data_IF_183966354558
#
_entry.id   IF_183966354558
#
_cell.length_a   1.000
_cell.length_b   1.000
_cell.length_c   1.000
_cell.angle_alpha   90.00
_cell.angle_beta   90.00
_cell.angle_gamma   90.00
#
_symmetry.space_group_name_H-M   'P 1'
#
loop_
_entity.id
_entity.type
_entity.pdbx_description
1 polymer ?
#
# COMPACT_ATOMS: atom_id res chain seq x y z
N UNK A 1 -0.11 -1.04 20.79
CA UNK A 1 0.51 -2.36 20.53
C UNK A 1 -0.55 -2.99 19.33
N UNK A 2 0.24 -3.77 19.07
CA UNK A 2 -0.09 -4.58 17.75
C UNK A 2 -1.31 -5.71 17.98
N UNK A 3 -2.06 -5.74 17.25
CA UNK A 3 -3.56 -6.78 17.85
C UNK A 3 -3.07 -8.08 17.55
N UNK A 4 -2.85 -8.66 18.18
CA UNK A 4 -2.33 -10.14 18.91
C UNK A 4 -3.23 -10.82 17.97
N UNK A 5 -4.73 -10.96 18.52
CA UNK A 5 -5.66 -11.36 17.94
C UNK A 5 -6.24 -11.48 16.52
N UNK A 6 -6.47 -10.51 15.93
CA UNK A 6 -6.51 -10.20 14.33
C UNK A 6 -5.54 -10.47 14.08
N UNK A 7 -4.15 -10.50 14.42
CA UNK A 7 -3.07 -10.56 13.90
C UNK A 7 -2.92 -12.47 13.68
N UNK A 8 -3.83 -13.07 14.30
CA UNK A 8 -3.61 -14.72 14.31
C UNK A 8 -4.75 -15.16 13.59
N UNK A 9 -5.58 -14.22 13.25
CA UNK A 9 -6.58 -14.68 11.99
C UNK A 9 -5.93 -14.75 10.81
N UNK A 10 -5.19 -13.35 10.72
CA UNK A 10 -4.68 -13.49 9.16
C UNK A 10 -3.75 -14.30 8.63
N UNK A 11 -2.91 -14.55 10.04
CA UNK A 11 -1.94 -15.73 9.73
C UNK A 11 -2.49 -16.89 9.64
N UNK A 12 -3.53 -17.52 9.71
CA UNK A 12 -4.05 -18.74 9.41
C UNK A 12 -4.80 -18.62 7.85
N UNK A 13 -4.54 -17.56 6.92
CA UNK A 13 -4.70 -17.77 5.77
C UNK A 13 -5.73 -16.47 4.86
N UNK A 14 -5.25 -16.26 3.90
CA UNK A 14 -6.12 -15.31 3.42
C UNK A 14 -7.82 -15.54 3.46
N UNK A 15 -7.94 -16.47 2.52
CA UNK A 15 -9.24 -16.95 3.14
C UNK A 15 -10.44 -16.89 4.31
N UNK A 16 -9.59 -17.07 5.53
CA UNK A 16 -9.89 -16.83 6.66
C UNK A 16 -10.13 -15.49 7.32
N UNK A 17 -9.33 -15.04 6.82
CA UNK A 17 -9.21 -13.54 7.42
C UNK A 17 -10.07 -13.08 6.10
N UNK A 18 -10.28 -13.03 4.87
CA UNK A 18 -11.18 -12.51 3.93
C UNK A 18 -12.40 -12.61 4.85
N UNK A 19 -12.88 -13.72 4.68
CA UNK A 19 -14.29 -14.56 5.63
C UNK A 19 -14.61 -13.99 6.88
N UNK A 20 -13.54 -13.10 7.84
CA UNK A 20 -13.45 -12.66 8.57
C UNK A 20 -14.35 -11.31 8.68
N UNK A 21 -13.12 -10.29 7.91
CA UNK A 21 -13.83 -8.87 6.98
C UNK A 21 -14.67 -9.17 6.72
N UNK A 22 -15.49 -9.64 6.19
CA UNK A 22 -17.09 -9.73 5.51
C UNK A 22 -17.69 -9.80 6.22
N UNK A 23 -17.74 -10.45 7.83
CA UNK A 23 -18.52 -10.56 8.81
C UNK A 23 -18.02 -9.63 10.08
N UNK A 24 -17.19 -9.17 9.74
CA UNK A 24 -16.46 -7.85 10.64
C UNK A 24 -16.17 -6.61 10.13
N UNK A 25 -16.61 -6.26 9.24
CA UNK A 25 -16.87 -4.94 8.22
C UNK A 25 -16.53 -3.25 9.14
N UNK A 26 -16.95 -3.25 10.06
CA UNK A 26 -16.85 -1.98 11.22
C UNK A 26 -15.45 -2.96 12.07
N UNK A 27 -14.80 -3.50 12.52
CA UNK A 27 -13.89 -3.86 13.17
C UNK A 27 -12.66 -3.08 12.39
N UNK A 28 -11.81 -2.27 13.24
CA UNK A 28 -10.35 -1.88 12.41
C UNK A 28 -9.53 -2.38 13.56
N UNK A 29 -8.94 -3.34 12.92
CA UNK A 29 -7.42 -3.95 13.45
C UNK A 29 -6.44 -3.05 13.37
N UNK A 30 -5.63 -2.92 14.72
CA UNK A 30 -4.42 -2.32 14.57
C UNK A 30 -2.92 -3.02 13.85
N UNK A 31 -2.43 -3.46 13.23
CA UNK A 31 -1.36 -3.80 12.44
C UNK A 31 0.16 -3.40 12.96
N UNK A 32 -0.11 -1.97 13.26
CA UNK A 32 0.83 -1.29 13.72
C UNK A 32 2.31 -2.16 14.25
N UNK A 33 3.69 -2.10 13.56
CA UNK A 33 4.63 -2.64 13.61
C UNK A 33 4.51 -4.13 13.63
N UNK A 34 3.49 -5.06 13.33
CA UNK A 34 3.11 -6.62 12.75
C UNK A 34 4.60 -6.86 12.10
N UNK A 35 5.01 -8.01 12.41
CA UNK A 35 5.88 -8.88 11.48
C UNK A 35 4.93 -9.65 10.87
N UNK A 36 4.94 -9.23 9.41
CA UNK A 36 4.30 -9.94 7.86
C UNK A 36 5.24 -10.41 7.38
N UNK A 37 6.55 -10.32 7.08
CA UNK A 37 7.98 -10.48 6.45
C UNK A 37 7.26 -11.92 5.73
N UNK A 38 7.45 -11.93 4.71
CA UNK A 38 7.37 -13.19 3.50
C UNK A 38 5.70 -13.72 3.81
N UNK A 39 4.50 -13.02 4.35
CA UNK A 39 3.41 -13.37 4.19
C UNK A 39 2.62 -13.50 3.03
N UNK A 40 2.50 -14.35 2.74
CA UNK A 40 1.03 -14.71 2.10
C UNK A 40 -0.24 -13.88 1.97
N UNK A 41 -0.37 -12.89 1.25
CA UNK A 41 -1.29 -11.90 1.47
C UNK A 41 -2.28 -11.89 0.43
N UNK A 42 -2.12 -12.36 -0.66
CA UNK A 42 -2.55 -12.35 -2.37
C UNK A 42 -3.95 -11.86 -2.11
N UNK A 43 -4.39 -11.05 -2.91
CA UNK A 43 -5.81 -10.74 -2.65
C UNK A 43 -6.78 -11.04 -1.31
N UNK A 44 -5.94 -10.16 -0.66
CA UNK A 44 -6.34 -10.00 1.07
C UNK A 44 -6.94 -8.77 1.20
N UNK A 45 -7.83 -8.79 2.17
CA UNK A 45 -8.67 -7.65 2.47
C UNK A 45 -7.84 -6.37 3.53
N UNK A 46 -7.08 -5.69 3.41
CA UNK A 46 -6.55 -4.92 4.34
C UNK A 46 -6.67 -3.22 3.91
N UNK A 47 -8.13 -3.19 3.71
CA UNK A 47 -8.92 -1.78 3.48
C UNK A 47 -9.14 -1.13 4.64
N UNK A 48 -8.33 -0.17 5.16
CA UNK A 48 -8.60 0.87 6.27
C UNK A 48 -7.66 0.79 7.14
N UNK A 49 -6.58 -0.32 7.55
CA UNK A 49 -5.85 -1.24 8.25
C UNK A 49 -4.62 0.08 8.51
N UNK A 50 -4.66 -0.14 9.67
CA UNK A 50 -3.28 0.72 10.12
C UNK A 50 -2.19 -0.35 10.52
N UNK A 51 -1.27 0.40 9.52
CA UNK A 51 -0.11 -1.11 8.60
C UNK A 51 1.19 0.12 9.16
N UNK A 52 0.88 1.08 9.71
CA UNK A 52 2.38 1.89 10.23
C UNK A 52 3.26 0.95 11.06
N UNK A 53 4.19 1.31 10.37
CA UNK A 53 6.00 0.50 10.56
C UNK A 53 5.27 -1.14 10.80
N UNK A 54 4.32 -1.30 9.88
CA UNK A 54 4.87 -2.85 9.62
C UNK A 54 6.18 -3.33 8.69
N UNK A 55 6.40 -4.68 9.08
CA UNK A 55 7.27 -5.39 8.53
C UNK A 55 6.54 -6.09 6.97
N UNK A 56 6.71 -5.79 6.20
CA UNK A 56 6.18 -6.20 4.60
C UNK A 56 7.26 -6.71 3.82
N UNK A 57 8.28 -6.93 4.52
CA UNK A 57 9.61 -7.19 3.18
C UNK A 57 9.38 -8.93 3.13
N UNK A 58 9.43 -8.95 1.36
CA UNK A 58 9.05 -9.77 0.49
C UNK A 58 7.47 -10.28 0.75
N UNK A 59 6.63 -9.76 1.56
CA UNK A 59 5.63 -10.10 1.51
C UNK A 59 4.82 -10.32 -0.04
N UNK A 60 3.64 -10.95 -0.10
CA UNK A 60 2.83 -11.51 -1.29
C UNK A 60 1.89 -10.93 -0.58
N UNK A 61 1.81 -9.67 -1.97
CA UNK A 61 0.39 -8.97 -1.59
C UNK A 61 0.28 -7.94 -3.23
N UNK A 62 0.05 -9.48 -4.01
CA UNK A 62 -0.92 -9.48 -5.09
C UNK A 62 -2.22 -9.50 -5.47
N UNK A 63 -3.15 -8.28 -6.11
CA UNK A 63 -4.49 -7.58 -5.79
C UNK A 63 -4.67 -7.57 -4.51
N UNK A 64 -3.93 -7.64 -3.79
CA UNK A 64 -4.18 -7.15 -2.30
C UNK A 64 -5.26 -5.57 -2.11
N UNK A 65 -6.44 -5.71 -1.57
CA UNK A 65 -6.97 -4.28 -1.08
C UNK A 65 -6.44 -3.71 -0.17
N UNK A 66 -5.84 -2.47 -0.25
CA UNK A 66 -4.86 -1.65 0.61
C UNK A 66 -5.88 0.21 0.41
N UNK A 67 -6.84 -0.25 0.32
CA UNK A 67 -7.79 0.85 0.14
C UNK A 67 -7.80 1.66 1.29
N UNK A 68 -7.68 3.16 1.26
CA UNK A 68 -7.15 4.35 2.46
C UNK A 68 -6.28 3.41 3.37
N UNK A 69 -5.35 2.27 3.49
CA UNK A 69 -4.98 1.42 4.38
C UNK A 69 -3.73 2.68 4.64
N UNK A 70 -3.18 2.66 6.34
CA UNK A 70 -2.34 3.39 6.63
C UNK A 70 -0.67 2.77 6.57
N UNK A 71 0.21 2.66 5.61
CA UNK A 71 0.81 2.31 5.73
C UNK A 71 2.62 3.01 6.17
N UNK A 72 2.46 4.08 6.74
CA UNK A 72 3.40 5.17 6.84
C UNK A 72 4.41 4.47 7.89
N UNK A 73 5.62 4.69 6.97
CA UNK A 73 6.94 3.93 7.51
C UNK A 73 7.34 2.16 7.40
N UNK A 74 6.12 1.61 6.96
CA UNK A 74 6.32 0.02 6.54
C UNK A 74 7.32 -0.01 5.82
N UNK A 75 7.99 -1.07 5.82
CA UNK A 75 9.18 -1.96 4.67
C UNK A 75 8.82 -3.02 3.98
N UNK A 76 8.12 -2.31 2.52
CA UNK A 76 7.99 -3.09 1.90
C UNK A 76 8.66 -3.58 0.83
N UNK A 77 10.25 -3.56 1.59
CA UNK A 77 11.47 -4.12 0.44
C UNK A 77 11.33 -5.87 -0.18
N UNK A 78 11.21 -5.46 -1.64
CA UNK A 78 11.08 -6.54 -2.12
C UNK A 78 9.16 -7.58 -2.19
N UNK A 79 8.21 -6.73 -1.45
CA UNK A 79 7.15 -7.10 -1.75
C UNK A 79 6.50 -7.05 -3.14
N UNK A 80 5.32 -7.89 -3.87
CA UNK A 80 4.81 -7.74 -4.80
C UNK A 80 3.61 -7.75 -4.51
N UNK A 81 3.49 -6.13 -4.98
CA UNK A 81 2.35 -5.13 -4.97
C UNK A 81 1.81 -5.34 -5.83
N UNK A 82 1.87 -6.85 -6.95
CA UNK A 82 1.14 -6.78 -8.61
C UNK A 82 -0.33 -6.46 -8.62
N UNK A 83 -0.97 -5.61 -9.38
CA UNK A 83 -2.36 -5.18 -9.32
C UNK A 83 -2.70 -4.99 -7.99
N UNK A 84 -2.15 -5.03 -6.99
CA UNK A 84 -3.06 -4.30 -5.92
C UNK A 84 -3.36 -3.06 -5.55
N UNK A 85 -4.47 -2.63 -4.63
CA UNK A 85 -5.25 -1.49 -4.91
C UNK A 85 -5.27 -0.68 -3.41
N UNK A 86 -4.08 0.25 -3.84
CA UNK A 86 -3.86 1.70 -2.99
C UNK A 86 -4.66 2.62 -3.15
N UNK A 87 -5.51 2.72 -3.39
CA UNK A 87 -6.16 4.25 -3.78
C UNK A 87 -6.39 4.63 -2.31
N UNK A 88 -6.20 5.84 -1.84
CA UNK A 88 -6.07 6.67 -0.83
C UNK A 88 -5.20 6.00 0.41
N UNK A 89 -4.10 5.41 0.24
CA UNK A 89 -3.32 4.74 1.09
C UNK A 89 -2.52 5.78 1.42
N UNK A 90 -2.06 5.50 2.41
CA UNK A 90 -0.43 6.79 3.24
C UNK A 90 0.68 5.74 3.21
N UNK A 91 1.65 6.16 1.87
CA UNK A 91 2.73 5.57 2.07
C UNK A 91 3.53 5.98 2.53
N UNK A 92 3.32 7.12 3.27
CA UNK A 92 4.32 8.13 3.41
C UNK A 92 5.87 7.29 4.36
N UNK A 93 6.78 7.72 4.38
CA UNK A 93 8.13 7.42 4.55
C UNK A 93 8.16 5.96 4.29
N UNK A 94 7.77 5.11 3.56
CA UNK A 94 7.73 3.96 3.18
C UNK A 94 9.16 3.57 2.77
N UNK A 95 9.80 2.24 3.12
CA UNK A 95 10.90 1.66 1.72
C UNK A 95 10.19 0.39 0.85
N UNK A 96 10.56 0.58 -0.14
CA UNK A 96 9.91 -0.18 -1.25
C UNK A 96 11.11 -0.58 -2.25
N UNK A 97 12.29 -0.82 -1.73
CA UNK A 97 13.30 -1.06 -2.61
C UNK A 97 13.40 -2.39 -3.27
N UNK A 98 13.39 -2.28 -4.72
CA UNK A 98 12.83 -3.94 -5.51
C UNK A 98 11.29 -3.82 -5.17
N UNK A 99 10.68 -3.46 -4.58
CA UNK A 99 8.88 -3.85 -4.69
C UNK A 99 8.23 -3.96 -5.92
N UNK A 100 7.50 -4.46 -6.36
CA UNK A 100 6.84 -4.89 -7.53
C UNK A 100 5.02 -4.14 -7.16
N UNK A 101 5.37 -2.97 -8.19
CA UNK A 101 3.43 -2.27 -8.23
C UNK A 101 3.12 -2.36 -9.54
N UNK A 102 3.45 -3.10 -10.82
CA UNK A 102 3.22 -3.21 -11.53
C UNK A 102 1.78 -3.61 -11.77
N UNK A 103 1.08 -2.60 -12.46
CA UNK A 103 -0.65 -2.62 -12.31
C UNK A 103 -1.35 -2.39 -11.33
N UNK A 104 -0.83 -1.81 -10.33
CA UNK A 104 -1.35 -1.73 -9.05
C UNK A 104 -1.95 0.07 -9.60
N UNK A 105 -2.84 0.44 -8.13
CA UNK A 105 -3.73 1.81 -7.90
C UNK A 105 -2.98 2.64 -7.22
N UNK A 106 -2.61 3.62 -7.47
CA UNK A 106 -2.13 4.56 -6.56
C UNK A 106 -2.74 5.95 -6.62
N UNK A 107 -3.90 5.79 -7.38
CA UNK A 107 -4.56 7.56 -7.37
C UNK A 107 -4.85 7.59 -5.98
N UNK A 108 -4.68 8.80 -5.37
CA UNK A 108 -4.78 9.62 -4.25
C UNK A 108 -4.18 8.85 -2.97
N UNK A 109 -2.60 8.46 -3.65
CA UNK A 109 -2.00 8.08 -2.21
C UNK A 109 -0.90 8.89 -2.18
N UNK A 110 -0.20 8.85 -0.38
CA UNK A 110 0.15 9.82 0.28
C UNK A 110 1.83 9.83 -0.47
N UNK A 111 2.90 10.33 -0.92
CA UNK A 111 3.67 9.40 -1.25
C UNK A 111 4.91 10.04 -0.62
N UNK A 112 4.96 11.44 0.57
CA UNK A 112 5.53 11.85 0.80
C UNK A 112 6.97 11.01 1.54
N UNK A 113 8.26 11.78 1.40
CA UNK A 113 9.59 10.36 2.07
C UNK A 113 9.66 9.24 1.28
N UNK A 114 8.18 8.74 0.20
CA UNK A 114 8.68 7.53 -0.52
C UNK A 114 10.11 6.78 -1.01
N UNK A 115 10.42 6.07 0.01
CA UNK A 115 11.86 5.65 -0.50
C UNK A 115 11.63 4.52 -1.58
N UNK A 116 12.45 4.44 -3.23
CA UNK A 116 12.20 3.56 -4.25
C UNK A 116 13.60 3.65 -4.64
N UNK A 117 14.29 2.69 -5.51
CA UNK A 117 15.53 2.31 -6.18
C UNK A 117 15.33 2.15 -7.41
N UNK A 118 16.17 1.73 -8.32
CA UNK A 118 16.03 1.11 -9.58
C UNK A 118 15.66 0.28 -9.58
N UNK A 119 15.17 -0.62 -8.70
CA UNK A 119 14.93 -2.06 -8.56
C UNK A 119 13.36 -2.11 -8.74
N UNK A 120 12.40 -1.13 -8.05
CA UNK A 120 10.74 -0.75 -8.10
C UNK A 120 10.44 -0.68 -9.41
N UNK A 121 9.36 -1.49 -9.44
CA UNK A 121 8.57 -1.54 -10.98
C UNK A 121 7.40 -1.22 -10.82
N UNK A 122 7.31 0.17 -11.75
CA UNK A 122 6.32 0.62 -11.96
C UNK A 122 5.15 0.51 -13.27
N UNK A 123 6.01 -0.39 -13.77
CA UNK A 123 4.67 -0.81 -15.15
C UNK A 123 3.72 -0.49 -15.20
N UNK A 124 3.30 0.06 -15.71
CA UNK A 124 1.25 0.21 -16.03
C UNK A 124 0.80 0.04 -14.90
N UNK A 125 1.58 0.85 -13.73
CA UNK A 125 0.68 1.65 -12.73
C UNK A 125 -0.57 2.74 -13.03
N UNK A 126 -1.64 2.79 -12.15
CA UNK A 126 -3.04 3.25 -12.25
C UNK A 126 -2.87 4.50 -11.79
N UNK A 127 -2.59 5.85 -11.76
CA UNK A 127 -2.65 6.72 -10.70
C UNK A 127 -3.33 7.56 -11.47
N UNK A 128 -4.09 8.60 -10.74
CA UNK A 128 -4.62 10.04 -11.50
C UNK A 128 -3.76 11.19 -11.29
N UNK A 129 -3.71 11.01 -9.22
CA UNK A 129 -3.48 12.51 -8.59
C UNK A 129 -2.57 11.45 -7.82
N UNK A 130 -1.46 11.95 -6.70
CA UNK A 130 -1.07 12.20 -5.18
C UNK A 130 -0.98 13.01 -4.75
N UNK A 131 -0.77 12.90 -2.95
CA UNK A 131 -0.33 13.33 -2.01
C UNK A 131 0.88 13.78 -1.73
N UNK A 132 1.93 14.78 -2.05
CA UNK A 132 2.82 15.20 -1.60
C UNK A 132 3.67 15.77 0.11
N UNK A 133 1.94 15.85 0.73
CA UNK A 133 2.26 16.17 2.25
C UNK A 133 1.28 15.11 2.77
N UNK A 134 1.74 15.10 4.27
CA UNK A 134 1.13 14.68 5.37
C UNK A 134 -0.85 15.16 5.14
N UNK A 135 -1.75 13.96 5.51
CA UNK A 135 -2.91 14.43 5.86
C UNK A 135 -3.41 14.65 4.37
N UNK A 136 -3.03 14.03 3.28
CA UNK A 136 -3.46 14.08 1.61
C UNK A 136 -3.91 15.63 1.73
N UNK A 137 -2.39 16.61 1.97
CA UNK A 137 -1.99 17.75 1.76
C UNK A 137 -1.31 17.50 -0.17
N UNK A 138 -1.30 18.60 -0.29
CA UNK A 138 -0.60 19.37 -1.64
C UNK A 138 -0.85 18.17 -2.69
N UNK A 139 -1.79 18.13 -3.39
CA UNK A 139 -1.96 16.88 -4.24
C UNK A 139 -1.14 17.29 -5.57
N UNK A 140 -0.61 16.56 -6.36
CA UNK A 140 -0.12 16.35 -7.91
C UNK A 140 -0.33 15.61 -9.16
N UNK A 141 -1.04 16.38 -9.79
CA UNK A 141 -1.03 17.35 -10.49
C UNK A 141 -1.78 18.38 -9.40
N UNK A 142 -1.37 20.03 -9.46
CA UNK A 142 -2.21 20.36 -8.48
C UNK A 142 -3.30 21.06 -8.71
N UNK A 143 -3.63 21.42 -9.94
CA UNK A 143 -5.05 21.63 -11.03
C UNK A 143 -6.04 20.03 -10.88
N UNK A 144 -6.81 19.93 -9.93
CA UNK A 144 -8.02 18.87 -9.55
C UNK A 144 -8.75 18.15 -10.93
N UNK A 145 -8.62 19.02 -12.00
CA UNK A 145 -9.27 18.73 -13.27
C UNK A 145 -7.85 17.56 -14.45
N UNK A 146 -7.08 18.13 -13.90
CA UNK A 146 -5.90 17.52 -14.36
C UNK A 146 -5.42 16.25 -13.67
N UNK A 147 -5.21 14.63 -14.80
CA UNK A 147 -5.10 13.66 -14.02
C UNK A 147 -3.16 13.36 -14.81
N UNK A 148 -2.59 12.72 -13.90
CA UNK A 148 -1.45 12.14 -14.82
C UNK A 148 -1.88 11.10 -16.27
N UNK A 149 -1.30 11.70 -17.31
CA UNK A 149 -1.83 10.95 -18.15
C UNK A 149 -1.16 9.56 -18.66
N UNK A 150 -1.38 8.26 -18.96
CA UNK A 150 -1.24 7.49 -19.50
C UNK A 150 1.05 7.38 -19.20
N UNK A 151 1.52 6.69 -18.07
CA UNK A 151 2.99 6.89 -18.20
C UNK A 151 3.52 8.40 -17.64
N UNK A 152 3.15 9.33 -17.39
CA UNK A 152 3.21 10.46 -16.63
C UNK A 152 3.80 10.01 -14.98
N UNK A 153 2.81 9.46 -14.40
CA UNK A 153 3.15 8.94 -13.24
C UNK A 153 4.70 8.53 -13.08
N UNK A 154 5.11 7.26 -13.80
CA UNK A 154 6.42 7.42 -13.96
C UNK A 154 7.19 7.59 -14.27
N UNK A 155 7.41 8.99 -15.03
CA UNK A 155 8.10 9.75 -15.29
C UNK A 155 7.99 10.33 -13.83
N UNK A 156 7.53 11.10 -13.72
CA UNK A 156 7.37 11.75 -12.23
C UNK A 156 8.23 11.18 -11.32
N UNK A 157 7.84 9.84 -10.48
CA UNK A 157 8.19 9.34 -9.68
C UNK A 157 10.04 8.82 -10.45
N UNK A 158 10.44 9.02 -11.78
CA UNK A 158 11.95 8.61 -11.99
C UNK A 158 12.43 10.13 -11.60
N UNK A 159 12.10 11.23 -10.88
CA UNK A 159 12.71 12.57 -10.50
C UNK A 159 12.70 12.87 -8.82
N UNK A 160 12.12 11.70 -8.46
CA UNK A 160 12.62 11.72 -6.76
C UNK A 160 13.74 11.25 -6.69
#
# INVERSE_FOLDING_TARGET
MTDTRHLAILKQGVAVWNHWRKQNPEIQPDFKSADLRSAMLRLSSLKGLNLTQADLRQADLKGADLWEANLKGADLTGADLRGANLWGADLSQTQTFGANFQGAILTGACLLDWRIDRQTNFNNVLCRFIYCQANQQERFPLDPEVSFAPGDFVRWVQTL
#
